data_IF_347549701250
#
_entry.id   IF_347549701250
#
_cell.length_a   1.000
_cell.length_b   1.000
_cell.length_c   1.000
_cell.angle_alpha   90.00
_cell.angle_beta   90.00
_cell.angle_gamma   90.00
#
_symmetry.space_group_name_H-M   'P 1'
#
loop_
_entity.id
_entity.type
_entity.pdbx_description
1 polymer ?
#
# COMPACT_ATOMS: atom_id res chain seq x y z
N UNK A 1 25.92 38.00 -11.77
CA UNK A 1 25.39 37.59 -11.20
C UNK A 1 24.46 36.17 -10.62
N UNK A 2 24.33 34.77 -12.16
CA UNK A 2 23.30 34.26 -11.94
C UNK A 2 23.41 32.78 -10.78
N UNK A 3 22.03 33.30 -9.68
CA UNK A 3 21.93 32.41 -8.81
C UNK A 3 21.23 31.28 -9.00
N UNK A 4 22.50 30.22 -9.64
CA UNK A 4 21.81 28.38 -9.65
C UNK A 4 21.06 27.87 -8.59
N UNK A 5 19.78 28.34 -8.74
CA UNK A 5 19.20 27.87 -7.63
C UNK A 5 18.82 26.02 -8.01
N UNK A 6 19.48 25.51 -6.76
CA UNK A 6 19.74 24.02 -6.61
C UNK A 6 17.53 23.50 -6.59
N UNK A 7 17.79 23.03 -7.69
CA UNK A 7 16.16 22.40 -7.14
C UNK A 7 16.75 20.97 -6.39
N UNK A 8 16.45 21.14 -4.92
CA UNK A 8 17.11 20.30 -4.49
C UNK A 8 15.52 18.76 -4.60
N UNK A 9 15.92 18.48 -5.64
CA UNK A 9 14.98 16.94 -5.90
C UNK A 9 15.62 15.97 -4.84
N UNK A 10 14.90 15.86 -3.79
CA UNK A 10 14.77 15.44 -2.51
C UNK A 10 14.17 14.07 -3.07
N UNK A 11 14.50 12.80 -3.32
CA UNK A 11 13.96 11.78 -4.04
C UNK A 11 12.73 11.17 -3.05
N UNK A 12 11.54 10.45 -2.97
CA UNK A 12 11.02 10.12 -1.88
C UNK A 12 11.45 8.45 -1.58
N UNK A 13 12.08 8.64 -0.37
CA UNK A 13 12.65 7.00 -0.17
C UNK A 13 12.28 6.20 -0.73
N UNK A 14 13.18 4.99 -1.56
CA UNK A 14 13.27 3.97 -2.35
C UNK A 14 12.06 3.20 -1.15
N UNK A 15 12.13 2.88 -0.40
CA UNK A 15 11.83 2.17 0.87
C UNK A 15 9.59 2.52 0.79
N UNK A 16 9.76 3.74 1.43
CA UNK A 16 8.53 4.23 1.01
C UNK A 16 7.70 4.02 0.08
N UNK A 17 8.24 4.04 -1.20
CA UNK A 17 7.20 3.75 -2.40
C UNK A 17 7.63 2.76 -2.29
N UNK A 18 8.04 1.61 -1.85
CA UNK A 18 8.10 0.40 -1.95
C UNK A 18 6.96 -0.34 -1.17
N UNK A 19 6.72 0.10 0.50
CA UNK A 19 5.51 0.05 1.00
C UNK A 19 4.56 0.37 0.36
N UNK A 20 4.15 1.55 -0.08
CA UNK A 20 2.93 2.27 -0.65
C UNK A 20 2.06 0.86 -1.79
N UNK A 21 3.70 0.92 -2.90
CA UNK A 21 3.13 -0.23 -3.48
C UNK A 21 2.50 -1.89 -3.36
N UNK A 22 3.51 -2.30 -2.27
CA UNK A 22 3.09 -3.18 -1.67
C UNK A 22 1.43 -3.32 -0.80
N UNK A 23 1.00 -2.24 -0.36
CA UNK A 23 0.19 -1.73 0.35
C UNK A 23 -0.96 -1.95 -0.55
N UNK A 24 -1.29 -1.28 -1.66
CA UNK A 24 -1.89 -1.24 -2.78
C UNK A 24 -2.33 -2.46 -3.52
N UNK A 25 -1.17 -3.56 -3.92
CA UNK A 25 -1.14 -4.49 -4.53
C UNK A 25 -1.64 -5.21 -3.81
N UNK A 26 -1.65 -5.67 -2.07
CA UNK A 26 -1.70 -6.01 -1.27
C UNK A 26 -3.00 -6.50 -0.97
N UNK A 27 -3.75 -4.90 -0.88
CA UNK A 27 -4.89 -4.42 -0.72
C UNK A 27 -5.40 -5.35 -2.06
N UNK A 28 -5.56 -4.91 -3.07
CA UNK A 28 -6.19 -4.81 -4.00
C UNK A 28 -6.36 -6.53 -4.77
N UNK A 29 -5.68 -7.52 -4.09
CA UNK A 29 -5.67 -8.92 -3.99
C UNK A 29 -6.15 -9.17 -3.07
N UNK A 30 -6.40 -8.61 -2.25
CA UNK A 30 -7.43 -9.27 -0.44
C UNK A 30 -8.73 -8.97 -0.61
N UNK A 31 -9.03 -7.59 -1.26
CA UNK A 31 -10.31 -7.62 -1.75
C UNK A 31 -11.00 -8.85 -3.04
N UNK A 32 -10.10 -8.81 -3.58
CA UNK A 32 -10.26 -9.54 -5.04
C UNK A 32 -10.41 -11.54 -4.55
N UNK A 33 -9.52 -11.46 -3.58
CA UNK A 33 -9.74 -13.18 -2.60
C UNK A 33 -10.69 -13.09 -1.60
N UNK A 34 -11.03 -11.81 -1.23
CA UNK A 34 -12.15 -12.16 -0.47
C UNK A 34 -13.63 -12.12 -1.21
N UNK A 35 -14.01 -11.38 -1.97
CA UNK A 35 -15.03 -11.77 -3.28
C UNK A 35 -15.63 -13.16 -3.28
N UNK A 36 -14.01 -13.99 -3.79
CA UNK A 36 -14.55 -15.69 -4.13
C UNK A 36 -14.14 -16.14 -2.49
N UNK A 37 -14.20 -15.75 -1.40
CA UNK A 37 -13.83 -16.16 -0.04
C UNK A 37 -15.24 -17.04 0.36
N UNK A 38 -16.42 -16.10 0.10
CA UNK A 38 -17.62 -17.05 0.73
C UNK A 38 -18.14 -18.20 -0.31
N UNK A 39 -18.50 -18.20 -1.85
CA UNK A 39 -18.66 -19.39 -2.64
C UNK A 39 -17.67 -20.58 -1.81
N UNK A 40 -16.01 -20.20 -1.92
CA UNK A 40 -15.20 -21.56 -1.32
C UNK A 40 -15.41 -21.32 0.07
N UNK A 41 -15.90 -20.96 0.83
CA UNK A 41 -16.43 -21.22 2.13
C UNK A 41 -17.77 -22.20 1.72
N UNK A 42 -18.52 -22.23 1.33
CA UNK A 42 -19.77 -23.06 1.18
C UNK A 42 -18.80 -24.18 0.42
N UNK A 43 -18.53 -24.02 0.01
CA UNK A 43 -17.10 -25.57 -1.04
C UNK A 43 -17.12 -26.58 -0.08
N UNK A 44 -16.11 -26.21 1.11
CA UNK A 44 -15.24 -26.40 2.17
C UNK A 44 -15.99 -26.73 2.76
N UNK A 45 -17.03 -25.87 3.16
CA UNK A 45 -18.06 -26.38 4.82
C UNK A 45 -18.11 -27.44 5.29
N UNK A 46 -18.05 -29.03 4.28
CA UNK A 46 -17.83 -30.23 5.02
C UNK A 46 -17.09 -30.57 5.82
N UNK A 47 -15.76 -29.64 5.33
CA UNK A 47 -14.66 -30.09 6.13
C UNK A 47 -14.13 -29.20 7.36
N UNK A 48 -14.24 -29.21 8.28
CA UNK A 48 -14.01 -28.54 9.20
C UNK A 48 -12.59 -27.79 9.33
N UNK A 49 -11.66 -28.78 8.98
CA UNK A 49 -10.15 -28.30 9.31
C UNK A 49 -10.06 -27.65 8.06
N UNK A 50 -10.43 -27.82 6.88
CA UNK A 50 -10.40 -27.00 5.64
C UNK A 50 -10.76 -25.38 5.91
N UNK A 51 -12.16 -25.86 6.29
CA UNK A 51 -13.08 -24.23 6.55
C UNK A 51 -12.09 -23.24 7.72
N UNK A 52 -11.15 -23.96 8.78
CA UNK A 52 -10.13 -23.44 9.92
C UNK A 52 -9.36 -22.82 9.23
N UNK A 53 -8.57 -23.37 8.28
CA UNK A 53 -7.56 -23.09 7.30
C UNK A 53 -7.61 -21.78 6.75
N UNK A 54 -8.89 -21.79 5.82
CA UNK A 54 -9.30 -20.60 5.38
C UNK A 54 -8.96 -19.43 6.33
N UNK A 55 -9.86 -19.60 7.26
CA UNK A 55 -10.00 -18.64 8.44
C UNK A 55 -9.02 -18.16 8.70
N UNK A 56 -7.97 -18.74 9.18
CA UNK A 56 -6.29 -18.76 9.38
C UNK A 56 -5.64 -17.57 8.31
N UNK A 57 -5.73 -18.06 7.34
CA UNK A 57 -5.22 -17.38 6.00
C UNK A 57 -5.59 -16.33 5.68
N UNK A 58 -6.96 -15.84 5.62
CA UNK A 58 -7.42 -14.60 5.72
C UNK A 58 -7.30 -13.68 6.81
N UNK A 59 -7.15 -14.30 8.14
CA UNK A 59 -6.62 -13.51 9.34
C UNK A 59 -5.21 -13.04 9.13
N UNK A 60 -4.52 -14.12 8.83
CA UNK A 60 -3.19 -14.16 8.74
C UNK A 60 -2.94 -12.61 8.02
N UNK A 61 -3.58 -12.99 6.56
CA UNK A 61 -3.37 -12.23 5.49
C UNK A 61 -3.73 -10.84 6.08
N UNK A 62 -4.79 -10.09 6.90
CA UNK A 62 -5.39 -9.14 7.45
C UNK A 62 -4.63 -8.69 7.98
N UNK A 63 -3.95 -9.40 8.91
CA UNK A 63 -2.84 -8.70 10.05
C UNK A 63 -1.45 -8.19 9.04
N UNK A 64 -1.53 -8.71 8.40
CA UNK A 64 -0.32 -8.48 7.13
C UNK A 64 -0.50 -7.24 6.39
N UNK A 65 -1.37 -6.65 6.27
CA UNK A 65 -2.27 -5.34 5.81
C UNK A 65 -2.48 -4.41 6.47
N UNK A 66 -2.78 -4.66 7.83
CA UNK A 66 -3.04 -4.05 8.89
C UNK A 66 -1.33 -3.42 9.27
N UNK A 67 -0.24 -4.63 9.17
CA UNK A 67 1.10 -3.65 9.56
C UNK A 67 1.98 -2.76 8.27
N UNK A 68 1.42 -3.35 6.94
CA UNK A 68 1.70 -2.65 5.37
C UNK A 68 1.04 -1.19 6.22
N UNK A 69 -0.43 -1.16 6.16
CA UNK A 69 -1.16 0.13 6.03
C UNK A 69 -0.42 1.08 7.79
N UNK A 70 -0.28 0.36 8.84
CA UNK A 70 0.45 1.27 9.91
C UNK A 70 1.76 1.66 9.08
N UNK A 71 2.49 0.89 8.62
CA UNK A 71 3.87 1.05 7.83
C UNK A 71 4.13 2.48 7.12
N UNK A 72 3.10 2.23 6.10
CA UNK A 72 2.34 3.60 5.05
C UNK A 72 1.96 4.59 5.79
N UNK A 73 1.31 4.82 6.85
CA UNK A 73 0.99 6.18 7.72
C UNK A 73 1.68 6.43 7.98
N UNK A 74 2.88 5.42 8.60
CA UNK A 74 4.16 6.34 10.03
C UNK A 74 5.34 6.67 8.50
N UNK A 75 5.23 6.24 7.54
CA UNK A 75 6.22 7.03 6.69
C UNK A 75 5.51 7.55 5.83
N UNK A 76 4.56 8.27 5.95
CA UNK A 76 3.72 9.81 5.27
C UNK A 76 4.19 10.50 6.45
N UNK A 77 3.92 10.24 7.78
CA UNK A 77 3.66 11.12 8.83
C UNK A 77 5.34 11.76 8.84
N UNK A 78 6.08 10.95 8.85
CA UNK A 78 7.74 11.07 8.85
C UNK A 78 7.80 12.43 7.18
N UNK A 79 7.40 11.73 6.57
CA UNK A 79 7.86 12.58 5.19
C UNK A 79 6.90 13.72 5.42
N UNK A 80 5.71 14.33 5.78
CA UNK A 80 5.05 15.42 5.98
C UNK A 80 5.26 16.02 7.14
N UNK A 81 6.38 15.66 8.43
CA UNK A 81 7.32 16.17 9.87
C UNK A 81 8.09 16.62 9.36
N UNK A 82 8.71 16.58 8.05
CA UNK A 82 10.21 16.58 7.25
C UNK A 82 10.28 18.25 6.81
N UNK A 83 9.02 18.80 7.02
CA UNK A 83 8.64 20.35 6.11
C UNK A 83 8.67 20.29 4.94
N UNK A 84 9.05 19.52 3.90
CA UNK A 84 9.37 19.46 2.97
C UNK A 84 7.56 19.56 2.14
N UNK A 85 7.36 20.73 1.44
CA UNK A 85 6.25 21.05 0.85
C UNK A 85 6.83 19.28 -0.89
N UNK A 86 5.33 18.82 -0.66
CA UNK A 86 5.70 17.69 -1.65
C UNK A 86 5.24 18.17 -3.01
N UNK A 87 6.48 18.37 -3.93
CA UNK A 87 7.11 19.54 -5.32
C UNK A 87 5.81 18.25 -6.01
N UNK A 88 5.21 19.61 -6.86
CA UNK A 88 4.70 19.22 -7.63
C UNK A 88 4.57 17.70 -8.56
N UNK A 89 5.59 17.88 -8.64
CA UNK A 89 6.16 16.34 -9.53
C UNK A 89 5.46 15.32 -9.19
N UNK A 90 5.82 14.78 -7.67
CA UNK A 90 5.53 13.69 -6.81
C UNK A 90 3.67 13.83 -6.95
N UNK A 91 2.91 14.94 -7.32
CA UNK A 91 1.57 14.42 -7.06
C UNK A 91 1.41 14.12 -8.33
N UNK A 92 2.11 14.56 -9.76
CA UNK A 92 1.29 14.26 -10.89
C UNK A 92 1.72 12.83 -11.00
N UNK A 93 3.48 12.01 -10.40
CA UNK A 93 3.24 10.81 -10.21
C UNK A 93 2.59 9.81 -9.71
N UNK A 94 1.77 10.32 -9.03
CA UNK A 94 1.12 9.52 -7.84
C UNK A 94 -0.53 9.45 -8.71
N UNK A 95 -0.84 10.28 -9.45
CA UNK A 95 -1.57 10.29 -10.07
C UNK A 95 -1.52 10.42 -12.23
N UNK A 96 -0.57 9.81 -12.36
CA UNK A 96 -0.74 9.68 -13.76
C UNK A 96 -1.61 10.32 -14.83
N UNK A 97 -1.01 11.61 -14.05
CA UNK A 97 -1.18 13.00 -14.92
C UNK A 97 -0.38 12.86 -16.16
N UNK A 98 -1.43 13.27 -17.54
CA UNK A 98 -0.93 13.43 -18.78
C UNK A 98 -0.10 14.56 -19.11
N UNK A 99 1.43 14.55 -19.70
CA UNK A 99 2.26 15.26 -20.13
C UNK A 99 1.77 15.69 -21.33
N UNK A 100 0.68 17.13 -21.33
CA UNK A 100 0.86 18.11 -21.59
C UNK A 100 1.28 19.45 -21.76
#
# INVERSE_FOLDING_TARGET
MTETAATTDRPIPRWLRFILASDRAGSAWYIGAGFFFAPLLIAVSPWPLMTAALWLLIALAGVWLGLLGIAMATGLTIVLRSNTALPEEFWRSIVDYPQR
#
